data_IF_713944889662
#
_entry.id   IF_713944889662
#
_cell.length_a   1.000
_cell.length_b   1.000
_cell.length_c   1.000
_cell.angle_alpha   90.00
_cell.angle_beta   90.00
_cell.angle_gamma   90.00
#
_symmetry.space_group_name_H-M   'P 1'
#
loop_
_entity.id
_entity.type
_entity.pdbx_description
1 polymer ?
#
# COMPACT_ATOMS: atom_id res chain seq x y z
N UNK A 1 -28.19 -30.83 42.06
CA UNK A 1 -27.47 -30.73 41.33
C UNK A 1 -27.46 -29.76 40.26
N UNK A 2 -27.09 -28.78 40.51
CA UNK A 2 -27.56 -27.95 39.64
C UNK A 2 -25.93 -27.61 38.21
N UNK A 3 -26.81 -27.64 37.10
CA UNK A 3 -25.24 -27.25 36.03
C UNK A 3 -25.42 -25.95 35.85
N UNK A 4 -23.98 -25.43 36.61
CA UNK A 4 -23.47 -24.16 36.58
C UNK A 4 -23.09 -24.35 34.91
N UNK A 5 -23.46 -24.42 33.62
CA UNK A 5 -22.95 -23.70 32.57
C UNK A 5 -22.46 -22.41 32.52
N UNK A 6 -21.29 -22.06 32.94
CA UNK A 6 -20.75 -20.86 32.79
C UNK A 6 -20.26 -20.33 31.46
N UNK A 7 -21.60 -19.45 31.00
CA UNK A 7 -21.28 -18.77 30.28
C UNK A 7 -20.00 -17.49 30.62
N UNK A 8 -18.54 -18.22 29.95
CA UNK A 8 -17.44 -17.20 29.95
C UNK A 8 -18.18 -15.87 29.33
N UNK A 9 -18.19 -15.13 29.72
CA UNK A 9 -18.78 -14.09 29.09
C UNK A 9 -17.06 -13.46 28.95
N UNK A 10 -16.20 -13.13 28.05
CA UNK A 10 -15.29 -12.88 27.75
C UNK A 10 -15.81 -11.37 28.11
N UNK A 11 -14.92 -11.01 28.97
CA UNK A 11 -14.80 -9.11 29.35
C UNK A 11 -13.79 -8.75 28.53
N UNK A 12 -13.37 -9.04 27.87
CA UNK A 12 -12.72 -8.56 26.29
C UNK A 12 -14.13 -7.52 26.04
N UNK A 13 -13.15 -6.22 25.02
CA UNK A 13 -13.97 -4.74 24.27
C UNK A 13 -14.67 -5.76 23.66
N UNK A 14 -15.33 -5.54 23.15
CA UNK A 14 -16.34 -6.22 22.11
C UNK A 14 -15.90 -5.70 20.43
N UNK A 15 -16.30 -6.48 19.71
CA UNK A 15 -15.38 -6.26 18.55
C UNK A 15 -16.03 -5.08 17.93
N UNK A 16 -17.48 -4.34 18.08
CA UNK A 16 -17.86 -3.49 17.44
C UNK A 16 -16.85 -2.17 18.29
N UNK A 17 -16.36 -2.20 19.43
CA UNK A 17 -15.43 -0.90 20.42
C UNK A 17 -14.23 -1.21 19.00
N UNK A 18 -13.71 -1.99 18.79
CA UNK A 18 -12.89 -2.35 18.19
C UNK A 18 -12.54 -2.21 17.19
N UNK A 19 -13.53 -2.12 16.50
CA UNK A 19 -13.77 -1.69 14.97
C UNK A 19 -13.55 -0.05 14.90
N UNK A 20 -14.24 0.68 15.87
CA UNK A 20 -13.94 2.20 16.22
C UNK A 20 -12.54 2.48 16.73
N UNK A 21 -11.93 1.96 17.00
CA UNK A 21 -10.52 2.07 17.88
C UNK A 21 -9.40 1.83 17.16
N UNK A 22 -9.55 1.18 16.68
CA UNK A 22 -8.44 0.75 15.36
C UNK A 22 -7.85 1.65 14.38
N UNK A 23 -8.77 2.58 13.52
CA UNK A 23 -8.73 3.75 12.85
C UNK A 23 -8.02 4.62 13.78
N UNK A 24 -7.92 4.89 14.70
CA UNK A 24 -7.46 6.13 15.44
C UNK A 24 -5.54 5.82 15.82
N UNK A 25 -5.18 4.34 15.82
CA UNK A 25 -3.80 4.17 15.88
C UNK A 25 -3.31 4.49 14.68
N UNK A 26 -2.72 5.85 14.60
CA UNK A 26 -1.92 6.46 13.34
C UNK A 26 -0.46 5.73 13.39
N UNK A 27 0.09 5.46 15.05
CA UNK A 27 1.59 5.07 14.86
C UNK A 27 1.76 3.98 13.79
N UNK A 28 2.33 3.72 12.63
CA UNK A 28 2.55 2.53 12.19
C UNK A 28 3.48 1.55 13.41
N UNK A 29 4.19 1.71 14.09
CA UNK A 29 4.76 0.17 14.83
C UNK A 29 3.69 -0.06 15.94
N UNK A 30 2.84 0.96 16.83
CA UNK A 30 1.77 0.81 17.28
C UNK A 30 0.59 -0.30 15.93
N UNK A 31 0.71 -0.19 15.76
CA UNK A 31 -0.60 -1.42 14.03
C UNK A 31 0.27 -2.27 14.14
N UNK A 32 1.70 -2.18 14.02
CA UNK A 32 2.42 -3.76 13.81
C UNK A 32 2.54 -4.33 15.03
N UNK A 33 1.91 -3.66 15.92
CA UNK A 33 2.06 -4.26 17.62
C UNK A 33 0.57 -5.11 17.64
N UNK A 34 -0.48 -4.04 16.99
CA UNK A 34 -1.68 -4.36 17.45
C UNK A 34 -1.79 -5.67 16.21
N UNK A 35 -1.49 -5.56 15.75
CA UNK A 35 -2.13 -6.88 14.37
C UNK A 35 -1.31 -8.04 15.17
N UNK A 36 -0.28 -8.02 15.83
CA UNK A 36 0.04 -9.31 16.24
C UNK A 36 -0.54 -10.07 18.38
N UNK A 37 -1.48 -9.51 18.33
CA UNK A 37 -2.52 -9.83 19.54
C UNK A 37 -3.11 -10.95 19.24
N UNK A 38 -3.78 -11.25 18.40
CA UNK A 38 -4.55 -11.86 18.30
C UNK A 38 -5.07 -11.92 16.50
N UNK A 39 -5.51 -13.36 16.13
CA UNK A 39 -6.42 -13.51 14.94
C UNK A 39 -7.35 -12.57 14.57
N UNK A 40 -8.14 -11.98 15.66
CA UNK A 40 -8.99 -10.70 15.30
C UNK A 40 -8.75 -9.50 15.05
N UNK A 41 -7.78 -8.97 15.70
CA UNK A 41 -6.62 -7.57 15.68
C UNK A 41 -6.02 -7.52 14.56
N UNK A 42 -5.41 -8.82 14.32
CA UNK A 42 -4.58 -9.03 12.43
C UNK A 42 -5.46 -8.74 11.59
N UNK A 43 -7.02 -9.28 11.40
CA UNK A 43 -7.94 -8.81 10.40
C UNK A 43 -8.52 -7.32 10.63
N UNK A 44 -8.80 -7.04 12.12
CA UNK A 44 -8.83 -5.42 11.87
C UNK A 44 -7.88 -4.59 11.47
N UNK A 45 -6.61 -4.75 11.56
CA UNK A 45 -5.86 -4.23 11.03
C UNK A 45 -5.53 -4.23 9.36
N UNK A 46 -5.57 -5.33 8.83
CA UNK A 46 -5.49 -5.22 7.59
C UNK A 46 -6.88 -4.86 6.98
N UNK A 47 -7.98 -4.63 7.46
CA UNK A 47 -8.98 -3.90 6.79
C UNK A 47 -8.72 -2.29 6.97
N UNK A 48 -8.13 -2.12 8.34
CA UNK A 48 -8.57 -0.70 8.23
C UNK A 48 -7.01 0.29 8.24
N UNK A 49 -6.03 -0.26 8.07
CA UNK A 49 -4.54 0.07 7.13
C UNK A 49 -4.97 0.87 6.29
N UNK A 50 -4.87 2.11 6.07
CA UNK A 50 -4.66 3.11 4.97
C UNK A 50 -3.58 3.43 4.13
N UNK A 51 -2.66 3.49 5.22
CA UNK A 51 -1.45 3.83 4.38
C UNK A 51 0.09 2.84 5.02
N UNK A 52 0.50 2.62 3.65
CA UNK A 52 2.10 1.77 3.74
C UNK A 52 2.95 2.30 2.97
N UNK A 53 4.40 2.16 3.83
CA UNK A 53 5.38 2.54 2.75
C UNK A 53 6.20 1.02 3.14
N UNK A 54 6.87 0.85 1.69
CA UNK A 54 7.36 -0.65 1.13
C UNK A 54 8.96 0.26 1.04
N UNK A 55 9.82 -0.02 2.11
CA UNK A 55 11.31 0.45 1.99
C UNK A 55 11.97 -0.11 1.08
N UNK A 56 11.55 -1.31 0.49
CA UNK A 56 12.24 -2.14 -0.91
C UNK A 56 11.43 -3.09 -1.49
N UNK A 57 10.72 -2.97 -2.65
CA UNK A 57 10.14 -3.25 -3.32
C UNK A 57 10.39 -5.12 -3.33
N UNK A 58 11.50 -5.16 -3.03
CA UNK A 58 11.69 -6.73 -3.42
C UNK A 58 11.55 -7.54 -2.35
N UNK A 59 11.15 -7.25 -1.42
CA UNK A 59 11.20 -7.61 0.17
C UNK A 59 9.68 -8.29 -0.05
N UNK A 60 8.43 -7.95 -0.39
CA UNK A 60 7.17 -8.28 -0.82
C UNK A 60 6.70 -8.58 -2.37
N UNK A 61 5.79 -9.44 -2.77
CA UNK A 61 5.38 -9.46 -4.25
C UNK A 61 4.01 -8.32 -3.40
N UNK A 62 3.27 -7.95 -5.02
CA UNK A 62 2.11 -6.77 -5.17
C UNK A 62 0.66 -8.18 -4.61
N UNK A 63 0.35 -9.22 -4.88
CA UNK A 63 -0.53 -10.33 -4.14
C UNK A 63 -0.19 -10.43 -3.24
N UNK A 64 0.86 -10.46 -2.62
CA UNK A 64 1.06 -10.45 -0.67
C UNK A 64 0.49 -9.47 -0.16
N UNK A 65 0.63 -8.13 -0.56
CA UNK A 65 0.36 -6.91 -0.41
C UNK A 65 -1.46 -6.62 -0.36
N UNK A 66 -1.96 -7.08 -1.11
CA UNK A 66 -3.30 -7.06 -1.96
C UNK A 66 -4.31 -8.33 -0.74
N UNK A 67 -3.45 -9.32 -0.53
CA UNK A 67 -4.61 -10.27 0.40
C UNK A 67 -3.82 -9.65 1.79
N UNK A 68 -3.67 -8.91 2.14
CA UNK A 68 -3.29 -8.64 3.41
C UNK A 68 -3.67 -6.88 3.74
N UNK A 69 -3.84 -6.29 2.51
CA UNK A 69 -4.36 -4.77 2.91
C UNK A 69 -5.19 -4.48 1.53
N UNK A 70 -6.60 -4.58 1.78
CA UNK A 70 -7.42 -4.71 0.45
C UNK A 70 -7.82 -2.91 0.37
N UNK A 71 -8.10 -2.03 1.26
CA UNK A 71 -8.32 -1.10 1.34
C UNK A 71 -7.51 0.10 1.66
N UNK A 72 -6.57 -0.01 1.01
CA UNK A 72 -5.28 0.74 0.83
C UNK A 72 -5.87 2.01 -0.01
N UNK A 73 -5.48 3.41 0.69
CA UNK A 73 -5.79 4.74 0.30
C UNK A 73 -4.51 4.96 -0.16
N UNK A 74 -2.89 4.71 0.54
CA UNK A 74 -1.83 5.40 -0.03
C UNK A 74 -0.57 4.25 -0.05
N UNK A 75 -0.05 4.16 -1.24
CA UNK A 75 1.15 3.51 -0.57
C UNK A 75 2.29 4.46 -1.57
N UNK A 76 3.22 4.31 -0.75
CA UNK A 76 4.98 4.37 -1.03
C UNK A 76 5.82 2.95 -1.42
N UNK A 77 6.16 3.17 -2.73
CA UNK A 77 7.50 2.06 -2.62
C UNK A 77 8.70 2.40 -3.33
N UNK A 78 9.73 1.77 -2.44
CA UNK A 78 11.07 2.44 -2.76
C UNK A 78 11.72 1.19 -3.82
N UNK A 79 12.59 1.83 -4.68
CA UNK A 79 13.59 0.95 -5.36
C UNK A 79 14.96 1.07 -5.49
N UNK A 80 15.62 1.31 -5.61
CA UNK A 80 17.18 1.67 -5.84
C UNK A 80 17.68 1.84 -4.75
N UNK A 81 18.76 1.46 -4.17
CA UNK A 81 19.37 1.39 -2.35
C UNK A 81 19.63 3.38 -2.58
N UNK A 82 19.95 3.63 -1.07
CA UNK A 82 20.50 5.36 -1.10
C UNK A 82 21.74 5.27 -2.17
N UNK A 83 22.81 4.26 -2.23
CA UNK A 83 23.68 4.24 -3.36
C UNK A 83 23.39 4.73 -4.83
N UNK A 84 22.05 4.76 -5.25
CA UNK A 84 22.14 5.00 -6.64
C UNK A 84 21.90 6.51 -6.60
N UNK A 85 21.48 7.70 -5.59
CA UNK A 85 21.78 9.15 -5.45
C UNK A 85 23.00 9.11 -5.76
N UNK A 86 24.08 8.55 -5.87
CA UNK A 86 25.78 8.89 -5.86
C UNK A 86 26.24 8.00 -6.88
N UNK A 87 25.47 7.57 -8.18
CA UNK A 87 26.08 7.33 -9.31
C UNK A 87 26.65 5.26 -9.01
N UNK A 88 26.35 4.74 -7.53
CA UNK A 88 27.29 3.98 -7.26
C UNK A 88 26.18 2.21 -7.68
N UNK A 89 24.99 2.89 -8.34
CA UNK A 89 24.09 1.73 -8.66
C UNK A 89 24.27 2.02 -10.01
N UNK A 90 24.04 0.29 -11.20
CA UNK A 90 23.51 0.17 -12.47
C UNK A 90 22.94 0.93 -12.51
N UNK A 91 21.72 1.36 -13.88
CA UNK A 91 20.37 1.86 -14.52
C UNK A 91 19.40 1.32 -14.20
N UNK A 92 19.90 -0.43 -14.86
CA UNK A 92 19.30 -1.09 -15.07
C UNK A 92 19.30 -2.25 -13.50
N UNK A 93 19.53 -1.98 -12.63
CA UNK A 93 19.97 -2.61 -11.42
C UNK A 93 18.17 -3.13 -11.04
N UNK A 94 17.17 -2.26 -11.27
CA UNK A 94 16.11 -3.12 -11.17
C UNK A 94 15.34 -1.64 -9.90
N UNK A 95 14.09 -2.17 -9.53
CA UNK A 95 13.16 -1.38 -8.90
C UNK A 95 11.72 -1.20 -9.94
N UNK A 96 11.50 -2.17 -11.22
CA UNK A 96 10.73 -1.82 -11.73
C UNK A 96 9.24 -1.55 -11.51
N UNK A 97 8.21 -0.66 -11.32
CA UNK A 97 6.88 -0.21 -10.90
C UNK A 97 5.63 -1.50 -11.50
N UNK A 98 5.90 -1.91 -12.96
CA UNK A 98 5.43 -2.30 -13.82
C UNK A 98 4.75 -3.71 -13.16
N UNK A 99 4.82 -4.62 -11.82
CA UNK A 99 4.15 -5.17 -11.61
C UNK A 99 3.19 -4.80 -10.45
N UNK A 100 3.69 -3.68 -10.04
CA UNK A 100 2.65 -2.95 -8.52
C UNK A 100 1.58 -2.17 -9.46
N UNK A 101 2.24 -1.63 -10.62
CA UNK A 101 1.15 -0.90 -11.52
C UNK A 101 -0.27 -2.02 -11.65
N UNK A 102 -0.11 -3.24 -12.32
CA UNK A 102 -0.92 -4.18 -12.48
C UNK A 102 -1.61 -4.60 -11.81
N UNK A 103 -1.11 -4.74 -10.70
CA UNK A 103 -1.90 -5.11 -9.52
C UNK A 103 -2.96 -3.94 -8.83
N UNK A 104 -1.92 -2.67 -8.82
CA UNK A 104 -2.88 -1.30 -8.42
C UNK A 104 -4.02 -1.16 -8.99
N UNK A 105 -4.15 -1.43 -10.69
CA UNK A 105 -4.97 -1.28 -11.47
C UNK A 105 -6.07 -2.96 -11.33
N UNK A 106 -5.61 -3.72 -11.33
CA UNK A 106 -6.96 -4.61 -11.07
C UNK A 106 -7.32 -4.51 -9.25
N UNK A 107 -6.85 -4.60 -8.41
CA UNK A 107 -7.08 -4.80 -7.10
C UNK A 107 -7.23 -3.62 -6.16
N UNK A 108 -6.57 -2.67 -6.40
CA UNK A 108 -6.23 -1.51 -5.05
C UNK A 108 -7.64 -0.20 -5.83
N UNK A 109 -8.94 -0.46 -5.76
CA UNK A 109 -9.96 0.34 -6.29
C UNK A 109 -10.20 1.50 -5.13
N UNK A 110 -9.35 1.62 -4.14
CA UNK A 110 -9.67 2.52 -2.88
C UNK A 110 -8.34 3.94 -2.92
N UNK A 111 -7.22 3.44 -4.20
CA UNK A 111 -6.10 3.88 -3.77
C UNK A 111 -6.19 5.12 -4.07
N UNK A 112 -5.98 6.72 -3.58
CA UNK A 112 -6.26 7.47 -3.91
C UNK A 112 -4.66 8.35 -3.78
N UNK A 113 -3.52 7.81 -3.79
CA UNK A 113 -2.01 8.52 -3.17
C UNK A 113 -1.27 7.34 -3.79
N UNK A 114 -0.51 7.72 -4.44
CA UNK A 114 1.05 6.66 -5.26
C UNK A 114 2.34 7.30 -4.86
N UNK A 115 3.33 6.86 -4.19
CA UNK A 115 4.66 7.53 -4.41
C UNK A 115 5.53 6.54 -4.81
N UNK A 116 6.46 6.39 -5.84
CA UNK A 116 7.41 5.90 -6.08
C UNK A 116 8.48 6.57 -6.38
N UNK A 117 9.80 6.15 -5.51
CA UNK A 117 10.97 6.53 -4.91
C UNK A 117 12.07 5.91 -5.45
N UNK A 118 13.03 6.22 -6.08
CA UNK A 118 13.58 5.46 -6.72
C UNK A 118 13.77 4.12 -7.68
N UNK A 119 12.63 4.34 -8.51
CA UNK A 119 11.93 2.78 -9.43
C UNK A 119 12.44 3.27 -10.61
N UNK A 120 12.09 2.62 -11.30
CA UNK A 120 11.92 2.56 -13.21
C UNK A 120 10.41 2.71 -13.66
N UNK A 121 10.20 4.07 -14.17
CA UNK A 121 9.05 3.96 -14.05
C UNK A 121 8.68 4.26 -15.82
N UNK A 122 8.07 3.24 -16.82
CA UNK A 122 7.62 2.93 -17.93
C UNK A 122 6.49 4.44 -18.69
N UNK A 123 6.39 4.79 -19.58
CA UNK A 123 5.51 5.45 -20.33
C UNK A 123 4.15 4.65 -19.90
N UNK A 124 4.38 3.09 -20.81
CA UNK A 124 3.14 2.25 -20.32
C UNK A 124 2.94 1.89 -18.93
N UNK A 125 3.39 1.96 -18.04
CA UNK A 125 3.10 1.94 -16.77
C UNK A 125 2.50 3.18 -16.34
N UNK A 126 2.21 4.56 -16.98
CA UNK A 126 1.94 5.67 -16.73
C UNK A 126 0.42 5.80 -17.20
N UNK A 127 0.51 5.18 -18.08
CA UNK A 127 -0.83 5.33 -19.06
C UNK A 127 -1.62 4.19 -18.18
N UNK A 128 -1.52 2.99 -17.96
CA UNK A 128 -2.27 1.83 -17.14
C UNK A 128 -2.48 2.71 -15.85
N UNK A 129 -1.94 3.56 -15.09
CA UNK A 129 -2.02 3.95 -13.82
C UNK A 129 -3.92 5.05 -14.32
N UNK A 130 -2.96 5.88 -15.19
CA UNK A 130 -4.53 6.76 -15.75
C UNK A 130 -5.27 6.51 -16.49
N UNK A 131 -5.61 5.30 -17.03
CA UNK A 131 -6.60 4.35 -17.17
C UNK A 131 -7.32 3.98 -16.18
N UNK A 132 -6.98 3.30 -14.96
CA UNK A 132 -7.34 2.28 -14.14
C UNK A 132 -7.93 3.44 -12.78
N UNK A 133 -6.95 4.47 -12.39
CA UNK A 133 -6.44 5.16 -11.41
C UNK A 133 -7.41 6.58 -11.48
N UNK A 134 -7.37 6.91 -12.71
CA UNK A 134 -7.30 8.83 -13.15
C UNK A 134 -8.24 9.62 -12.41
N UNK A 135 -9.36 9.04 -12.12
CA UNK A 135 -10.46 9.53 -11.41
C UNK A 135 -10.39 9.53 -9.93
N UNK A 136 -9.25 8.49 -9.33
CA UNK A 136 -9.29 8.11 -8.09
C UNK A 136 -8.21 9.24 -7.54
N UNK A 137 -7.39 9.07 -8.46
CA UNK A 137 -5.57 9.31 -7.88
C UNK A 137 -5.63 10.70 -7.51
N UNK A 138 -5.79 11.33 -6.55
CA UNK A 138 -5.32 12.35 -6.16
C UNK A 138 -3.84 12.71 -6.22
N UNK A 139 -3.25 11.70 -5.78
CA UNK A 139 -1.46 12.53 -5.82
C UNK A 139 -0.64 11.22 -6.04
N UNK A 140 0.04 11.55 -7.44
CA UNK A 140 1.12 10.75 -7.89
C UNK A 140 2.57 11.68 -7.67
N UNK A 141 3.71 10.69 -6.49
CA UNK A 141 4.87 11.45 -6.51
C UNK A 141 5.62 10.53 -7.25
N UNK A 142 6.49 10.96 -8.45
CA UNK A 142 7.47 10.50 -8.73
C UNK A 142 9.28 10.77 -8.34
N UNK A 143 9.28 10.48 -7.80
CA UNK A 143 10.63 10.90 -6.41
C UNK A 143 11.80 10.55 -7.01
N UNK A 144 12.67 10.67 -8.10
CA UNK A 144 14.16 10.51 -8.55
C UNK A 144 13.76 8.85 -9.17
N UNK A 145 12.96 8.92 -10.14
CA UNK A 145 12.62 7.69 -10.82
C UNK A 145 13.18 8.14 -12.34
N UNK A 146 13.04 6.63 -13.21
CA UNK A 146 14.02 7.14 -14.39
C UNK A 146 13.07 6.33 -15.31
N UNK A 147 13.14 6.14 -16.85
CA UNK A 147 12.53 5.30 -17.44
C UNK A 147 10.93 6.01 -18.06
N UNK A 148 10.50 6.81 -17.85
CA UNK A 148 9.28 7.18 -18.51
C UNK A 148 9.64 8.84 -19.32
N UNK A 149 9.25 9.57 -19.76
CA UNK A 149 8.90 10.47 -21.02
C UNK A 149 7.70 11.57 -20.46
N UNK A 150 7.95 12.50 -21.36
CA UNK A 150 6.87 13.23 -21.07
C UNK A 150 5.17 12.61 -22.18
N UNK A 151 5.42 11.50 -22.72
CA UNK A 151 3.88 11.36 -23.34
C UNK A 151 3.55 10.37 -22.12
N UNK A 152 4.54 9.91 -21.52
CA UNK A 152 3.71 9.26 -19.82
C UNK A 152 3.00 10.52 -19.14
N UNK A 153 3.86 11.27 -18.46
CA UNK A 153 3.20 12.28 -18.13
C UNK A 153 1.76 13.18 -18.89
N UNK A 154 1.61 13.21 -19.78
CA UNK A 154 0.26 13.82 -20.55
C UNK A 154 -0.26 12.79 -20.45
N UNK A 155 -0.61 11.18 -20.51
CA UNK A 155 -1.65 10.41 -19.62
C UNK A 155 -2.46 10.68 -18.62
N UNK A 156 -1.24 11.42 -18.03
CA UNK A 156 -1.80 11.22 -16.27
C UNK A 156 -2.63 12.26 -16.30
N UNK A 157 -1.31 13.75 -16.58
CA UNK A 157 -2.41 15.23 -16.83
C UNK A 157 -3.88 15.32 -17.31
N UNK A 158 -4.41 14.23 -18.23
CA UNK A 158 -5.20 14.00 -19.22
C UNK A 158 -6.53 13.38 -18.53
N UNK A 159 -5.87 12.42 -17.51
CA UNK A 159 -6.74 11.19 -17.57
C UNK A 159 -7.38 11.90 -15.93
N UNK A 160 -6.24 12.01 -15.02
CA UNK A 160 -6.49 12.94 -13.63
C UNK A 160 -6.69 14.12 -13.32
N UNK A 161 -7.72 14.52 -13.17
CA UNK A 161 -8.79 16.07 -13.08
C UNK A 161 -9.76 15.81 -11.67
#
# INVERSE_FOLDING_TARGET
MEDQNGTRVCTGMSDEVLNCVMPYIHDPKDRDAASLVCRRWYELDALTRKHLTIALCYTTSPDRLRRRFRQLESLTLKGKPRAAMFNLIPEDWGGYVTPWVNEIAESFNCLKSLHFRRMIVKDSDLELLARSRGRELDSLKIDRCSGFSTDGLLHIGRSCR
#
